data_IF_794864318052
#
_entry.id   IF_794864318052
#
_cell.length_a   1.000
_cell.length_b   1.000
_cell.length_c   1.000
_cell.angle_alpha   90.00
_cell.angle_beta   90.00
_cell.angle_gamma   90.00
#
_symmetry.space_group_name_H-M   'P 1'
#
loop_
_entity.id
_entity.type
_entity.pdbx_description
1 polymer ?
#
# COMPACT_ATOMS: atom_id res chain seq x y z
N UNK A 1 -18.35 18.76 9.53
CA UNK A 1 -17.98 17.20 9.13
C UNK A 1 -19.34 17.27 7.72
N UNK A 2 -19.12 17.03 6.77
CA UNK A 2 -20.08 16.29 5.97
C UNK A 2 -20.39 15.53 6.20
N UNK A 3 -22.09 15.26 5.93
CA UNK A 3 -22.27 13.81 6.33
C UNK A 3 -21.60 12.40 4.87
N UNK A 4 -21.68 11.81 5.45
CA UNK A 4 -21.57 10.75 4.63
C UNK A 4 -22.39 9.97 3.81
N UNK A 5 -21.97 9.83 2.42
CA UNK A 5 -23.25 8.96 1.12
C UNK A 5 -23.61 7.69 1.95
N UNK A 6 -24.97 7.32 1.72
CA UNK A 6 -25.27 5.80 1.98
C UNK A 6 -25.62 5.29 3.37
N UNK A 7 -25.57 4.21 3.91
CA UNK A 7 -26.20 3.95 4.98
C UNK A 7 -25.09 4.02 6.17
N UNK A 8 -25.31 4.16 7.10
CA UNK A 8 -24.10 4.53 8.02
C UNK A 8 -24.42 3.52 9.44
N UNK A 9 -24.51 1.86 9.10
CA UNK A 9 -25.01 0.65 9.74
C UNK A 9 -23.82 0.26 10.52
N UNK A 10 -22.85 0.51 9.48
CA UNK A 10 -21.50 -0.35 9.54
C UNK A 10 -19.89 0.74 9.24
N UNK A 11 -20.36 1.74 9.71
CA UNK A 11 -18.96 2.85 9.27
C UNK A 11 -17.86 2.02 9.87
N UNK A 12 -16.68 1.96 8.83
CA UNK A 12 -15.35 1.54 9.47
C UNK A 12 -13.90 2.82 8.78
N UNK A 13 -13.56 3.02 9.85
CA UNK A 13 -12.47 4.61 8.92
C UNK A 13 -11.59 3.46 9.49
N UNK A 14 -10.19 4.33 8.80
CA UNK A 14 -8.67 3.97 8.90
C UNK A 14 -8.21 5.44 8.74
N UNK A 15 -7.34 5.21 10.15
CA UNK A 15 -5.90 6.24 9.84
C UNK A 15 -4.65 5.38 9.85
N UNK A 16 -3.37 5.79 8.73
CA UNK A 16 -2.83 4.59 8.19
C UNK A 16 -1.47 5.23 7.92
N UNK A 17 -0.50 5.42 9.02
CA UNK A 17 0.24 6.30 9.01
C UNK A 17 1.55 5.79 8.74
N UNK A 18 2.61 6.05 7.83
CA UNK A 18 3.67 5.79 8.22
C UNK A 18 4.99 5.82 9.18
N UNK A 19 5.36 4.83 9.45
CA UNK A 19 6.24 4.55 10.93
C UNK A 19 7.76 5.67 10.89
N UNK A 20 7.36 6.83 10.28
CA UNK A 20 9.08 7.32 9.63
C UNK A 20 9.30 8.38 10.71
N UNK A 21 8.72 8.47 11.71
CA UNK A 21 8.56 9.60 12.90
C UNK A 21 7.58 9.67 13.66
N UNK A 22 7.48 10.92 14.48
CA UNK A 22 6.29 11.42 15.37
C UNK A 22 5.27 11.75 14.46
N UNK A 23 3.90 11.96 15.20
CA UNK A 23 2.56 12.70 14.47
C UNK A 23 3.19 13.86 14.51
N UNK A 24 2.41 14.73 12.87
CA UNK A 24 2.48 15.80 13.27
C UNK A 24 1.55 16.98 13.14
N UNK A 25 0.40 18.01 12.61
CA UNK A 25 -0.41 18.51 12.32
C UNK A 25 -1.30 18.24 11.19
N UNK A 26 -0.14 17.95 10.21
CA UNK A 26 -0.74 17.16 9.18
C UNK A 26 -1.09 16.05 9.25
N UNK A 27 -0.46 14.98 10.30
CA UNK A 27 -1.16 13.78 10.42
C UNK A 27 -2.53 14.01 11.14
N UNK A 28 -2.93 14.63 11.99
CA UNK A 28 -4.02 15.27 12.91
C UNK A 28 -5.57 15.42 11.69
N UNK A 29 -4.55 16.07 10.34
CA UNK A 29 -6.15 16.01 9.58
C UNK A 29 -6.61 15.03 8.60
N UNK A 30 -5.98 13.79 9.27
CA UNK A 30 -6.69 12.91 8.53
C UNK A 30 -6.77 12.07 10.00
N UNK A 31 -6.21 11.85 10.79
CA UNK A 31 -6.51 10.85 12.24
C UNK A 31 -8.20 11.96 12.85
N UNK A 32 -7.79 13.03 13.02
CA UNK A 32 -9.61 13.66 13.29
C UNK A 32 -10.47 13.30 13.00
N UNK A 33 -10.56 13.87 11.45
CA UNK A 33 -11.82 13.62 10.82
C UNK A 33 -12.41 12.12 10.94
N UNK A 34 -11.63 10.90 10.63
CA UNK A 34 -11.99 9.38 10.24
C UNK A 34 -12.74 9.19 12.59
N UNK A 35 -11.65 9.66 13.40
CA UNK A 35 -12.50 9.72 14.52
C UNK A 35 -13.85 10.02 14.76
N UNK A 36 -13.66 11.12 14.50
CA UNK A 36 -15.42 12.60 14.84
C UNK A 36 -16.46 11.64 13.52
N UNK A 37 -16.14 10.91 12.89
CA UNK A 37 -16.81 10.20 11.63
C UNK A 37 -17.73 8.63 12.32
N UNK A 38 -17.08 8.37 12.97
CA UNK A 38 -16.66 7.08 13.92
C UNK A 38 -17.49 7.18 15.26
N UNK A 39 -17.18 8.07 15.99
CA UNK A 39 -17.87 9.13 16.85
C UNK A 39 -19.69 9.15 16.92
N UNK A 40 -19.38 10.11 15.76
CA UNK A 40 -20.79 10.26 15.32
C UNK A 40 -21.90 9.33 14.85
N UNK A 41 -21.00 8.40 13.98
CA UNK A 41 -22.02 7.07 13.83
C UNK A 41 -21.44 5.67 14.49
N UNK A 42 -21.41 5.80 15.64
CA UNK A 42 -21.00 4.58 16.18
C UNK A 42 -20.18 3.29 15.78
N UNK A 43 -19.47 3.81 14.90
CA UNK A 43 -18.28 2.86 14.20
C UNK A 43 -17.35 2.48 14.55
N UNK A 44 -16.47 1.96 14.24
CA UNK A 44 -14.95 1.56 14.20
C UNK A 44 -13.86 2.14 13.56
N UNK A 45 -12.90 2.72 14.32
CA UNK A 45 -11.82 2.99 13.91
C UNK A 45 -10.58 2.23 13.91
N UNK A 46 -9.75 1.90 12.82
CA UNK A 46 -8.35 0.93 12.82
C UNK A 46 -7.69 1.83 11.97
N UNK A 47 -6.37 1.71 13.25
CA UNK A 47 -5.10 2.07 13.49
C UNK A 47 -4.08 0.84 12.32
N UNK A 48 -3.55 1.59 11.29
CA UNK A 48 -2.72 0.26 10.27
C UNK A 48 -1.41 1.33 10.17
N UNK A 49 -0.62 0.78 10.77
CA UNK A 49 0.89 1.22 10.72
C UNK A 49 1.30 0.56 9.71
N UNK A 50 1.81 1.38 8.16
CA UNK A 50 2.38 0.97 7.01
C UNK A 50 3.57 1.31 6.68
N UNK A 51 3.79 0.04 7.19
CA UNK A 51 6.14 -0.45 7.93
C UNK A 51 6.41 -0.91 6.65
N UNK A 52 5.61 -1.56 6.02
CA UNK A 52 6.07 -2.34 4.61
C UNK A 52 7.82 -1.92 3.69
N UNK A 53 8.27 -0.74 3.83
CA UNK A 53 9.28 -0.47 3.41
C UNK A 53 10.43 -0.11 4.90
N UNK A 54 11.65 -0.79 5.26
CA UNK A 54 12.34 -0.89 6.30
C UNK A 54 13.26 0.02 6.27
N UNK A 55 13.48 0.52 5.32
CA UNK A 55 14.24 1.69 5.12
C UNK A 55 13.45 3.31 5.53
N UNK A 56 12.49 3.25 5.92
CA UNK A 56 11.60 4.21 6.47
C UNK A 56 11.31 4.11 7.37
N UNK A 57 11.35 3.12 8.27
CA UNK A 57 10.97 2.29 9.34
C UNK A 57 11.61 3.37 10.96
N UNK A 58 11.16 4.10 11.14
CA UNK A 58 11.67 4.55 12.63
C UNK A 58 11.19 4.19 13.60
N UNK A 59 11.78 3.10 14.41
CA UNK A 59 11.19 2.18 15.63
C UNK A 59 11.01 3.16 16.30
N UNK A 60 10.83 3.42 17.03
CA UNK A 60 10.16 4.34 18.28
C UNK A 60 9.15 5.43 17.84
N UNK A 61 8.86 5.10 16.15
CA UNK A 61 7.64 5.71 16.21
C UNK A 61 6.11 4.64 16.64
N UNK A 62 6.43 3.07 16.58
CA UNK A 62 5.51 2.31 16.76
C UNK A 62 5.03 2.52 18.11
N UNK A 63 5.71 3.64 18.76
CA UNK A 63 5.44 4.02 20.16
C UNK A 63 4.76 4.88 20.17
N UNK A 64 5.27 6.53 19.52
CA UNK A 64 4.91 7.33 19.33
C UNK A 64 3.47 7.78 18.81
N UNK A 65 3.40 6.98 17.76
CA UNK A 65 1.95 6.71 16.96
C UNK A 65 0.87 7.02 17.83
N UNK A 66 1.12 5.31 18.44
CA UNK A 66 -0.70 5.85 19.87
C UNK A 66 -0.45 6.40 20.87
N UNK A 67 0.88 7.18 21.21
CA UNK A 67 0.71 7.81 22.12
C UNK A 67 0.05 9.26 21.69
N UNK A 68 0.54 9.98 20.63
CA UNK A 68 0.19 10.83 19.64
C UNK A 68 -1.33 10.59 19.66
N UNK A 69 -1.86 9.70 19.33
CA UNK A 69 -3.83 9.75 19.06
C UNK A 69 -4.07 10.15 20.07
N UNK A 70 -3.83 9.17 21.41
CA UNK A 70 -4.03 9.22 23.00
C UNK A 70 -4.08 10.85 23.47
N UNK A 71 -2.97 11.51 23.09
CA UNK A 71 -2.61 12.91 23.34
C UNK A 71 -3.60 13.58 22.63
N UNK A 72 -4.58 13.15 21.05
CA UNK A 72 -5.34 13.55 20.69
C UNK A 72 -7.07 13.47 20.94
N UNK A 73 -6.75 12.56 22.13
CA UNK A 73 -7.85 11.98 22.74
C UNK A 73 -9.04 10.97 21.78
N UNK A 74 -8.22 10.17 20.46
CA UNK A 74 -8.59 9.49 19.41
C UNK A 74 -8.06 7.64 20.04
N UNK A 75 -8.95 6.79 20.28
CA UNK A 75 -8.76 5.70 20.21
C UNK A 75 -8.81 4.53 19.54
N UNK A 76 -8.17 3.81 18.64
CA UNK A 76 -8.19 2.86 17.68
C UNK A 76 -8.98 1.69 18.43
N UNK A 77 -10.11 1.12 17.92
CA UNK A 77 -10.74 -0.07 17.67
C UNK A 77 -9.62 -1.52 17.59
N UNK A 78 -8.45 -1.14 16.62
CA UNK A 78 -8.14 -1.85 15.95
C UNK A 78 -6.74 -1.71 15.92
N UNK A 79 -5.76 -2.16 15.70
CA UNK A 79 -4.45 -2.29 15.16
C UNK A 79 -3.74 -3.06 14.59
N UNK A 80 -3.63 -2.49 13.11
CA UNK A 80 -2.61 -3.45 12.29
C UNK A 80 -0.91 -3.19 11.89
N UNK A 81 -0.17 -3.82 11.42
CA UNK A 81 0.97 -3.61 11.27
C UNK A 81 0.92 -4.17 9.44
N UNK A 82 1.62 -3.81 8.59
CA UNK A 82 1.26 -4.73 7.44
C UNK A 82 2.49 -5.40 7.39
N UNK A 83 3.74 -5.43 8.11
CA UNK A 83 4.67 -6.15 8.05
C UNK A 83 4.03 -7.78 8.22
N UNK A 84 3.27 -7.82 9.33
CA UNK A 84 2.61 -8.87 10.03
C UNK A 84 1.97 -9.03 9.19
N UNK A 85 1.38 -9.10 7.91
CA UNK A 85 0.72 -9.41 6.74
C UNK A 85 1.22 -9.65 5.26
N UNK A 86 2.28 -10.27 5.58
CA UNK A 86 3.09 -9.93 3.88
C UNK A 86 2.03 -11.40 3.30
N UNK A 87 1.91 -12.54 3.81
CA UNK A 87 1.55 -13.32 3.45
C UNK A 87 0.30 -13.58 3.01
N UNK A 88 -0.66 -12.61 3.28
CA UNK A 88 -1.78 -12.64 2.91
C UNK A 88 -2.12 -11.23 1.65
N UNK A 89 -0.76 -10.28 1.36
CA UNK A 89 -0.63 -9.99 0.45
C UNK A 89 0.44 -10.70 -0.94
N UNK A 90 1.40 -11.64 -0.68
CA UNK A 90 1.30 -12.89 -1.58
C UNK A 90 0.48 -13.69 -2.26
N UNK A 91 -0.58 -13.91 -1.43
CA UNK A 91 -1.65 -14.27 -1.83
C UNK A 91 -2.70 -13.80 -2.67
N UNK A 92 -2.90 -12.65 -2.63
CA UNK A 92 -3.59 -11.42 -3.26
C UNK A 92 -3.20 -11.41 -4.76
N UNK A 93 -1.47 -10.71 -4.72
CA UNK A 93 -0.43 -11.01 -5.58
C UNK A 93 -0.52 -12.10 -6.52
N UNK A 94 -0.14 -13.14 -6.12
CA UNK A 94 -0.60 -14.50 -7.00
C UNK A 94 -2.12 -14.06 -7.71
N UNK A 95 -3.06 -14.04 -6.76
CA UNK A 95 -4.51 -14.40 -7.37
C UNK A 95 -4.44 -12.83 -8.47
N UNK A 96 -4.19 -11.64 -8.06
CA UNK A 96 -4.23 -10.95 -9.24
C UNK A 96 -3.36 -11.45 -10.51
N UNK A 97 -2.31 -11.75 -10.63
CA UNK A 97 -1.56 -12.64 -11.88
C UNK A 97 -2.32 -13.55 -12.71
N UNK A 98 -3.01 -14.24 -11.30
CA UNK A 98 -3.85 -15.36 -12.19
C UNK A 98 -5.13 -14.77 -12.80
N UNK A 99 -5.70 -13.81 -12.27
CA UNK A 99 -6.72 -13.02 -12.90
C UNK A 99 -6.23 -11.88 -14.17
N UNK A 100 -5.05 -12.72 -14.42
CA UNK A 100 -4.16 -11.03 -15.74
C UNK A 100 -4.33 -9.53 -15.41
N UNK A 101 -4.54 -9.77 -14.21
CA UNK A 101 -4.87 -8.25 -13.56
C UNK A 101 -3.33 -7.27 -13.26
N UNK A 102 -2.35 -8.86 -13.09
CA UNK A 102 -1.02 -7.78 -12.42
C UNK A 102 0.16 -8.98 -13.21
N UNK A 103 1.26 -8.40 -13.57
CA UNK A 103 2.22 -8.84 -14.07
C UNK A 103 3.90 -8.69 -13.82
N UNK A 104 5.00 -9.55 -14.00
CA UNK A 104 6.41 -9.37 -13.35
C UNK A 104 6.89 -8.51 -14.37
N UNK A 105 7.28 -7.69 -14.00
CA UNK A 105 7.96 -6.79 -14.88
C UNK A 105 9.48 -6.86 -14.52
N UNK A 106 10.28 -6.81 -15.26
CA UNK A 106 11.99 -6.67 -15.15
C UNK A 106 12.40 -5.74 -16.24
N UNK A 107 11.72 -4.73 -16.48
CA UNK A 107 12.26 -3.84 -17.49
C UNK A 107 12.93 -2.67 -16.03
N UNK A 108 14.47 -2.25 -16.43
CA UNK A 108 14.84 -1.16 -15.84
C UNK A 108 13.76 0.08 -15.94
N UNK A 109 14.21 0.63 -14.65
CA UNK A 109 13.09 1.77 -14.08
C UNK A 109 13.25 2.63 -15.34
N UNK A 110 14.20 3.25 -15.27
CA UNK A 110 14.85 4.36 -16.17
C UNK A 110 13.40 3.74 -17.99
N UNK A 111 13.69 2.93 -18.42
CA UNK A 111 12.99 2.88 -19.67
C UNK A 111 11.83 2.41 -19.44
N UNK A 112 11.26 1.99 -18.02
CA UNK A 112 10.05 1.63 -17.67
C UNK A 112 8.98 3.31 -17.59
N UNK A 113 10.07 3.85 -16.83
CA UNK A 113 9.49 5.27 -16.62
C UNK A 113 9.01 6.09 -17.98
N UNK A 114 9.98 6.13 -18.93
CA UNK A 114 9.75 6.82 -20.65
C UNK A 114 8.84 6.15 -21.11
N UNK A 115 8.24 4.81 -20.83
CA UNK A 115 7.34 4.21 -22.00
C UNK A 115 6.26 4.36 -20.79
N UNK A 116 5.68 4.44 -19.78
CA UNK A 116 4.52 5.46 -19.27
C UNK A 116 4.87 6.68 -19.24
N UNK A 117 5.68 7.07 -18.74
CA UNK A 117 5.44 8.79 -19.07
C UNK A 117 4.89 8.98 -20.43
N UNK A 118 5.02 8.38 -22.13
CA UNK A 118 5.05 8.30 -23.08
C UNK A 118 3.67 7.53 -23.20
N UNK A 119 2.58 6.71 -22.24
CA UNK A 119 1.69 6.36 -22.61
C UNK A 119 1.55 5.11 -23.24
N UNK A 120 3.09 4.14 -23.15
CA UNK A 120 3.24 3.13 -24.00
C UNK A 120 3.39 1.72 -22.86
N UNK A 121 2.63 0.81 -23.16
CA UNK A 121 3.18 -0.48 -22.37
C UNK A 121 4.16 -0.74 -22.59
N UNK A 122 4.98 -1.55 -21.52
CA UNK A 122 6.40 -2.13 -21.99
C UNK A 122 5.64 -3.54 -22.07
N UNK A 123 7.17 -4.28 -22.45
CA UNK A 123 6.94 -5.39 -23.17
C UNK A 123 6.25 -6.49 -22.39
N UNK A 124 6.73 -6.36 -21.06
CA UNK A 124 6.41 -7.45 -19.74
C UNK A 124 4.76 -7.42 -19.52
N UNK A 125 4.27 -6.55 -20.08
CA UNK A 125 2.62 -6.21 -20.35
C UNK A 125 1.46 -7.47 -20.47
N UNK A 126 2.42 -7.91 -21.92
CA UNK A 126 1.75 -8.73 -22.37
C UNK A 126 1.82 -10.31 -22.27
N UNK A 127 3.21 -10.24 -21.29
CA UNK A 127 3.55 -12.13 -21.20
C UNK A 127 2.39 -12.78 -20.46
N UNK A 128 2.07 -13.85 -20.58
CA UNK A 128 1.18 -14.91 -20.44
C UNK A 128 1.13 -14.66 -19.11
N UNK A 129 -0.30 -15.49 -18.08
CA UNK A 129 -0.22 -15.71 -17.09
C UNK A 129 1.12 -16.80 -16.49
N UNK A 130 1.25 -17.81 -17.45
CA UNK A 130 1.97 -18.92 -16.88
C UNK A 130 3.29 -18.69 -16.40
N UNK A 131 3.58 -17.41 -17.71
CA UNK A 131 4.89 -16.65 -17.47
C UNK A 131 4.96 -15.70 -16.50
N UNK A 132 3.94 -15.01 -15.47
CA UNK A 132 4.14 -14.52 -14.77
C UNK A 132 4.02 -15.22 -13.69
N UNK A 133 3.96 -16.30 -13.59
CA UNK A 133 3.05 -16.98 -12.35
C UNK A 133 5.11 -17.74 -11.99
N UNK A 134 5.61 -18.18 -13.33
CA UNK A 134 7.15 -18.52 -12.97
C UNK A 134 7.73 -17.67 -12.40
N UNK A 135 7.69 -16.71 -12.77
CA UNK A 135 8.57 -15.27 -12.14
C UNK A 135 7.82 -14.93 -10.98
N UNK A 136 6.80 -15.12 -10.68
CA UNK A 136 6.57 -14.82 -9.49
C UNK A 136 7.28 -15.84 -8.15
N UNK A 137 7.06 -17.62 -8.42
CA UNK A 137 7.53 -18.35 -7.92
C UNK A 137 9.11 -18.26 -7.38
N UNK A 138 9.84 -17.54 -8.19
CA UNK A 138 10.65 -17.05 -8.00
C UNK A 138 11.42 -15.60 -7.41
N UNK A 139 10.38 -14.98 -7.02
CA UNK A 139 10.19 -13.46 -6.83
C UNK A 139 11.09 -13.55 -5.18
N UNK A 140 11.16 -14.18 -4.61
CA UNK A 140 11.84 -14.37 -3.04
C UNK A 140 13.07 -14.53 -3.67
N UNK A 141 13.57 -15.14 -4.81
CA UNK A 141 15.28 -15.31 -4.39
C UNK A 141 16.15 -14.54 -5.66
N UNK A 142 15.19 -13.20 -5.89
CA UNK A 142 15.80 -12.36 -6.64
C UNK A 142 16.32 -11.11 -5.83
N UNK A 143 17.14 -10.31 -6.76
CA UNK A 143 17.66 -9.40 -6.24
C UNK A 143 16.56 -7.62 -6.38
N UNK A 144 16.76 -7.03 -5.48
CA UNK A 144 17.03 -5.76 -5.54
C UNK A 144 16.89 -5.14 -6.61
N UNK A 145 15.73 -4.96 -7.68
CA UNK A 145 15.53 -3.82 -9.15
C UNK A 145 15.64 -5.40 -10.56
N UNK A 146 15.91 -6.55 -9.27
CA UNK A 146 15.56 -7.23 -11.16
C UNK A 146 13.92 -7.95 -11.43
N UNK A 147 13.38 -7.53 -10.40
CA UNK A 147 11.61 -7.52 -10.61
C UNK A 147 11.13 -6.96 -10.33
N UNK A 148 9.62 -6.22 -10.95
CA UNK A 148 8.68 -5.90 -9.67
C UNK A 148 7.38 -6.46 -10.26
N UNK A 149 6.34 -6.23 -9.26
CA UNK A 149 5.04 -6.89 -9.11
C UNK A 149 4.38 -5.62 -9.61
N UNK A 150 3.50 -5.52 -11.01
CA UNK A 150 2.66 -4.16 -11.26
C UNK A 150 1.52 -4.52 -11.54
N UNK A 151 0.32 -3.56 -11.11
CA UNK A 151 -0.62 -3.71 -11.61
C UNK A 151 -0.98 -3.23 -12.91
N UNK A 152 -2.07 -4.37 -14.11
CA UNK A 152 -2.60 -3.43 -14.83
C UNK A 152 -3.76 -2.27 -14.47
N UNK A 153 -3.36 -1.58 -15.19
CA UNK A 153 -4.56 -0.08 -14.99
C UNK A 153 -4.46 0.38 -16.62
N UNK A 154 -5.40 1.79 -16.61
CA UNK A 154 -5.09 2.36 -17.81
C UNK A 154 -3.63 2.86 -18.10
N UNK A 155 -3.18 2.41 -19.13
CA UNK A 155 -2.15 3.27 -19.58
C UNK A 155 -2.31 4.64 -19.99
N UNK A 156 -3.07 5.06 -20.65
CA UNK A 156 -3.61 6.52 -20.85
C UNK A 156 -4.41 7.31 -19.88
N UNK A 157 -4.09 6.55 -18.58
CA UNK A 157 -4.54 7.87 -17.48
C UNK A 157 -3.90 8.88 -17.76
N UNK A 158 -4.79 10.22 -17.55
CA UNK A 158 -3.99 11.73 -17.34
C UNK A 158 -3.17 11.74 -16.27
N UNK A 159 -2.92 10.69 -15.29
CA UNK A 159 -1.95 10.74 -13.68
C UNK A 159 -0.87 9.64 -13.88
N UNK A 160 -0.11 10.07 -14.65
CA UNK A 160 1.17 8.96 -14.77
C UNK A 160 1.43 7.83 -13.41
N UNK A 161 1.23 8.07 -12.06
CA UNK A 161 1.04 7.08 -11.13
C UNK A 161 0.16 6.59 -10.93
N UNK A 162 -1.12 6.83 -12.06
CA UNK A 162 -2.07 5.95 -11.71
C UNK A 162 -1.40 4.50 -12.87
N UNK A 163 -0.83 5.13 -14.06
CA UNK A 163 -0.48 3.93 -15.36
C UNK A 163 0.68 2.90 -14.70
N UNK A 164 0.01 1.47 -14.41
CA UNK A 164 1.12 0.00 -13.78
C UNK A 164 1.63 0.87 -12.97
N UNK A 165 0.87 0.88 -12.28
CA UNK A 165 1.97 1.03 -10.69
C UNK A 165 2.82 -0.37 -10.18
N UNK A 166 3.53 -0.01 -9.07
CA UNK A 166 3.92 -0.78 -8.73
C UNK A 166 3.56 -1.60 -7.55
N UNK A 167 2.74 -2.62 -7.31
CA UNK A 167 2.65 -3.40 -5.88
C UNK A 167 3.40 -3.86 -4.89
N UNK A 168 4.53 -4.86 -5.53
CA UNK A 168 5.46 -5.23 -4.93
C UNK A 168 6.78 -5.06 -5.74
N UNK A 169 7.65 -4.84 -4.98
CA UNK A 169 9.31 -4.66 -5.04
C UNK A 169 10.46 -5.46 -4.18
N UNK A 170 11.28 -5.97 -4.37
CA UNK A 170 11.90 -6.90 -3.50
C UNK A 170 13.38 -5.77 -2.44
N UNK A 171 12.74 -5.48 -1.23
CA UNK A 171 14.01 -4.72 -0.34
C UNK A 171 14.52 -5.86 0.37
N UNK A 172 16.42 -5.47 0.44
CA UNK A 172 17.38 -6.46 1.28
C UNK A 172 17.33 -6.02 2.22
N UNK A 173 16.88 -4.73 3.09
CA UNK A 173 16.80 -5.17 3.99
C UNK A 173 15.99 -5.79 5.14
N UNK A 174 16.61 -5.63 6.24
CA UNK A 174 15.66 -6.97 6.97
C UNK A 174 14.71 -5.86 7.65
N UNK A 175 13.89 -6.01 7.89
CA UNK A 175 12.24 -5.44 9.08
C UNK A 175 12.37 -5.26 10.29
N UNK A 176 12.53 -4.12 11.18
CA UNK A 176 13.03 -4.31 12.26
C UNK A 176 12.15 -4.45 13.32
#
# INVERSE_FOLDING_TARGET
LQELPGSHDNVVMRFAPNPSGPLHIGHARAAVPNAEYVKRYGGKLILRIEDTDPKRVFEPAYDLIPQDLKWLGIKADEVYYQSDRFEIYYDYARQLIEKGAAYMCTCDGATFKELKDNCKPCPCRDNSVEKNLELWDKFDQMHAGEAVLRVKTDINHKNPAIRDWVAMRIVEETHP
#
